data_IF_120175399637
#
_entry.id   IF_120175399637
#
_cell.length_a   1.000
_cell.length_b   1.000
_cell.length_c   1.000
_cell.angle_alpha   90.00
_cell.angle_beta   90.00
_cell.angle_gamma   90.00
#
_symmetry.space_group_name_H-M   'P 1'
#
loop_
_entity.id
_entity.type
_entity.pdbx_description
1 polymer ?
#
# COMPACT_ATOMS: atom_id res chain seq x y z
N UNK A 1 -0.10 11.86 4.23
CA UNK A 1 0.96 10.01 3.85
C UNK A 1 1.76 10.09 3.16
N UNK A 2 2.22 10.72 2.21
CA UNK A 2 3.30 11.13 1.44
C UNK A 2 4.36 11.84 2.32
N UNK A 3 3.79 13.23 2.58
CA UNK A 3 4.91 14.46 3.56
C UNK A 3 4.93 13.15 4.97
N UNK A 4 3.83 12.91 5.97
CA UNK A 4 4.32 12.09 6.82
C UNK A 4 5.35 10.47 6.61
N UNK A 5 5.37 10.16 5.90
CA UNK A 5 5.89 9.09 5.01
C UNK A 5 7.70 9.47 5.09
N UNK A 6 7.49 10.62 4.25
CA UNK A 6 9.22 11.72 4.22
C UNK A 6 9.53 11.78 5.78
N UNK A 7 8.79 12.46 6.93
CA UNK A 7 9.20 12.85 8.14
C UNK A 7 9.10 11.70 9.21
N UNK A 8 8.75 10.38 8.79
CA UNK A 8 8.98 9.25 9.27
C UNK A 8 9.97 8.74 9.07
N UNK A 9 10.22 8.44 7.36
CA UNK A 9 11.89 8.07 7.05
C UNK A 9 13.26 9.03 7.63
N UNK A 10 12.82 10.38 7.31
CA UNK A 10 14.07 11.29 8.17
C UNK A 10 14.27 10.90 9.46
N UNK A 11 13.06 11.12 10.53
CA UNK A 11 12.97 10.90 11.70
C UNK A 11 13.71 8.99 12.16
N UNK A 12 13.30 8.43 11.04
CA UNK A 12 13.58 7.03 11.45
C UNK A 12 12.44 6.04 12.29
N UNK A 13 11.20 7.13 12.51
CA UNK A 13 10.10 6.96 13.02
C UNK A 13 9.69 5.68 13.11
N UNK A 14 9.94 4.48 14.01
CA UNK A 14 9.29 3.05 13.63
C UNK A 14 7.95 3.01 13.95
N UNK A 15 7.02 3.89 15.03
CA UNK A 15 6.01 3.84 15.55
C UNK A 15 5.13 4.59 14.57
N UNK A 16 5.98 5.81 13.82
CA UNK A 16 4.75 6.11 12.95
C UNK A 16 4.87 5.67 11.80
N UNK A 17 5.82 4.84 11.05
CA UNK A 17 5.87 3.80 9.98
C UNK A 17 4.87 2.89 10.23
N UNK A 18 5.05 2.50 11.85
CA UNK A 18 4.36 1.07 12.06
C UNK A 18 2.34 1.41 11.19
N UNK A 19 2.36 2.71 11.79
CA UNK A 19 0.98 3.20 11.53
C UNK A 19 0.66 3.86 9.91
N UNK A 20 1.83 4.52 9.47
CA UNK A 20 1.38 4.50 8.60
C UNK A 20 1.25 3.29 7.20
N UNK A 21 2.01 2.35 7.17
CA UNK A 21 2.41 0.47 6.75
C UNK A 21 0.56 0.60 6.91
N UNK A 22 -0.08 0.70 7.92
CA UNK A 22 -1.47 0.26 8.29
C UNK A 22 -2.35 0.93 7.15
N UNK A 23 -2.34 2.28 7.34
CA UNK A 23 -2.89 3.39 6.07
C UNK A 23 -2.97 3.33 4.59
N UNK A 24 -1.31 2.67 4.39
CA UNK A 24 -0.95 3.09 3.20
C UNK A 24 -2.14 1.46 3.13
N UNK A 25 -1.90 0.28 3.62
CA UNK A 25 -2.45 -0.73 3.11
C UNK A 25 -3.99 -0.52 3.02
N UNK A 26 -4.58 -0.36 3.58
CA UNK A 26 -5.73 0.23 3.68
C UNK A 26 -6.40 1.01 2.77
N UNK A 27 -5.34 2.22 1.75
CA UNK A 27 -5.43 2.79 1.00
C UNK A 27 -4.99 2.13 -0.08
N UNK A 28 -4.15 1.17 -0.37
CA UNK A 28 -4.38 0.07 -1.43
C UNK A 28 -5.47 -0.85 -1.59
N UNK A 29 -5.76 -1.42 -0.86
CA UNK A 29 -7.18 -2.18 -0.50
C UNK A 29 -8.15 -1.51 -1.00
N UNK A 30 -8.45 -0.15 -0.71
CA UNK A 30 -9.73 0.89 -1.08
C UNK A 30 -9.66 0.84 -2.69
N UNK A 31 -8.27 1.33 -3.35
CA UNK A 31 -8.07 1.16 -4.24
C UNK A 31 -8.40 -0.07 -5.30
N UNK A 32 -7.90 -1.10 -4.81
CA UNK A 32 -8.69 -1.83 -5.83
C UNK A 32 -9.79 -2.34 -5.29
N UNK A 33 -10.81 -2.40 -4.87
CA UNK A 33 -11.94 -2.48 -4.30
C UNK A 33 -12.94 -1.18 -5.40
N UNK A 34 -12.54 -0.09 -5.60
CA UNK A 34 -12.96 0.48 -6.41
C UNK A 34 -12.55 0.12 -7.93
N UNK A 35 -11.51 -0.15 -8.34
CA UNK A 35 -11.48 -1.19 -9.55
C UNK A 35 -12.26 -1.90 -9.72
N UNK A 36 -12.68 -3.19 -8.78
CA UNK A 36 -13.54 -3.88 -8.92
C UNK A 36 -15.15 -3.41 -9.03
N UNK A 37 -15.40 -1.94 -8.13
CA UNK A 37 -16.76 -1.51 -8.30
C UNK A 37 -16.76 -1.55 -9.60
N UNK A 38 -15.85 -0.53 -10.61
CA UNK A 38 -15.98 0.03 -11.49
C UNK A 38 -16.52 -0.95 -13.23
N UNK A 39 -15.82 -1.78 -12.65
CA UNK A 39 -15.45 -3.86 -13.52
C UNK A 39 -17.05 -4.30 -13.43
N UNK A 40 -17.51 -4.31 -11.93
CA UNK A 40 -19.10 -4.43 -11.79
C UNK A 40 -20.20 -3.97 -11.95
N UNK A 41 -20.14 -2.74 -11.88
CA UNK A 41 -21.17 -1.49 -12.56
C UNK A 41 -21.50 -1.49 -13.65
N UNK A 42 -22.42 -1.16 -13.87
CA UNK A 42 -22.62 -0.28 -15.28
C UNK A 42 -22.59 1.24 -15.04
N UNK A 43 -21.58 1.72 -14.82
CA UNK A 43 -21.37 3.02 -14.66
C UNK A 43 -21.78 3.75 -16.05
N UNK A 44 -22.37 5.06 -16.05
CA UNK A 44 -23.28 5.25 -17.44
C UNK A 44 -22.34 6.20 -18.25
N UNK A 45 -20.82 6.31 -18.13
CA UNK A 45 -20.10 7.48 -18.99
C UNK A 45 -18.44 6.35 -19.17
N UNK A 46 -17.95 6.77 -20.75
CA UNK A 46 -17.30 6.36 -21.21
C UNK A 46 -15.74 6.39 -19.79
N UNK A 47 -15.73 7.30 -19.06
CA UNK A 47 -14.70 7.17 -18.42
C UNK A 47 -14.01 6.57 -17.39
N UNK A 48 -14.89 5.51 -17.31
CA UNK A 48 -14.39 3.92 -16.21
C UNK A 48 -12.95 3.56 -16.12
N UNK A 49 -12.23 3.31 -17.72
CA UNK A 49 -10.88 3.31 -18.08
C UNK A 49 -10.20 3.93 -17.22
N UNK A 50 -10.45 5.59 -17.87
CA UNK A 50 -9.46 6.98 -17.08
C UNK A 50 -9.99 6.53 -15.53
N UNK A 51 -10.74 6.35 -14.79
CA UNK A 51 -11.11 5.98 -13.61
C UNK A 51 -9.84 4.95 -13.01
N UNK A 52 -10.35 3.84 -13.57
CA UNK A 52 -9.52 2.80 -13.51
C UNK A 52 -8.00 2.65 -12.91
N UNK A 53 -7.71 3.26 -14.32
CA UNK A 53 -6.30 3.87 -14.48
C UNK A 53 -5.78 5.08 -13.48
N UNK A 54 -7.05 5.60 -13.05
CA UNK A 54 -6.44 6.45 -11.67
C UNK A 54 -6.04 5.95 -10.14
N UNK A 55 -7.05 4.98 -10.02
CA UNK A 55 -7.43 4.20 -8.81
C UNK A 55 -5.59 3.28 -9.03
N UNK A 56 -5.28 2.73 -10.23
CA UNK A 56 -4.09 1.91 -10.19
C UNK A 56 -3.12 3.15 -9.73
N UNK A 57 -2.94 3.85 -10.60
CA UNK A 57 -1.39 5.12 -10.45
C UNK A 57 -1.73 5.33 -8.95
N UNK A 58 -3.20 5.79 -8.08
CA UNK A 58 -3.12 5.79 -6.50
C UNK A 58 -2.17 4.59 -5.60
N UNK A 59 -3.06 3.54 -6.15
CA UNK A 59 -2.42 2.11 -5.40
C UNK A 59 -0.91 2.33 -5.54
N UNK A 60 -0.57 2.18 -6.69
CA UNK A 60 1.15 2.08 -6.70
C UNK A 60 1.76 3.56 -5.81
N UNK A 61 1.52 4.42 -6.02
CA UNK A 61 2.13 5.64 -5.34
C UNK A 61 2.18 5.10 -3.71
N UNK A 62 1.06 4.75 -2.94
CA UNK A 62 0.73 4.21 -1.68
C UNK A 62 1.71 2.75 -1.16
N UNK A 63 2.01 1.80 -2.43
CA UNK A 63 2.68 0.65 -2.72
C UNK A 63 4.39 1.51 -2.15
N UNK A 64 4.43 2.68 -3.02
CA UNK A 64 6.13 3.33 -2.97
C UNK A 64 6.13 3.80 -1.62
N UNK A 65 5.13 4.33 -1.39
CA UNK A 65 5.29 4.76 0.33
C UNK A 65 4.95 3.30 1.13
N UNK A 66 4.38 2.69 1.32
CA UNK A 66 4.64 1.43 1.52
C UNK A 66 6.04 0.73 1.89
N UNK A 67 6.46 0.49 0.83
CA UNK A 67 7.81 -0.01 1.00
C UNK A 67 8.99 1.23 1.31
N UNK A 68 8.89 1.88 1.73
CA UNK A 68 9.70 3.43 2.36
C UNK A 68 9.42 3.14 3.37
N UNK A 69 8.35 2.74 4.17
CA UNK A 69 8.06 2.42 5.14
C UNK A 69 8.42 1.30 6.26
N UNK A 70 8.16 0.23 5.08
CA UNK A 70 8.65 -1.03 5.94
C UNK A 70 10.01 -1.15 5.84
N UNK A 71 10.79 -0.25 5.00
CA UNK A 71 12.29 -0.25 5.08
C UNK A 71 13.13 -0.26 6.27
N UNK A 72 12.20 0.83 7.25
CA UNK A 72 12.14 1.78 8.42
C UNK A 72 12.59 0.43 9.68
N UNK A 73 10.87 -0.24 8.96
CA UNK A 73 10.38 -1.20 10.33
C UNK A 73 11.55 -2.83 10.27
N UNK A 74 11.67 -3.05 9.05
CA UNK A 74 12.23 -4.31 8.63
C UNK A 74 13.78 -4.46 8.88
N UNK A 75 14.82 -5.17 9.24
CA UNK A 75 15.98 -5.44 8.81
C UNK A 75 16.33 -5.59 7.57
N UNK A 76 17.30 -5.28 7.03
CA UNK A 76 17.52 -5.21 5.48
C UNK A 76 17.38 -6.86 4.70
N UNK A 77 17.82 -7.79 5.62
CA UNK A 77 17.64 -9.11 5.28
C UNK A 77 16.65 -9.62 4.98
N UNK A 78 15.31 -9.32 5.51
CA UNK A 78 14.12 -9.62 5.55
C UNK A 78 13.12 -8.27 4.45
N UNK A 79 13.78 -7.14 4.37
CA UNK A 79 13.05 -6.65 2.97
C UNK A 79 12.56 -7.57 1.78
N UNK A 80 11.06 -7.85 1.83
CA UNK A 80 10.62 -8.14 1.02
C UNK A 80 10.21 -10.04 1.51
N UNK A 81 10.76 -10.45 2.19
CA UNK A 81 10.61 -11.42 2.80
C UNK A 81 9.53 -11.34 4.39
N UNK A 82 8.42 -10.72 3.78
CA UNK A 82 7.46 -10.94 5.40
C UNK A 82 7.33 -12.47 6.16
N UNK A 83 6.76 -12.36 7.27
CA UNK A 83 6.97 -13.83 8.30
C UNK A 83 5.47 -14.43 7.82
N UNK A 84 4.36 -14.14 6.87
CA UNK A 84 3.72 -14.39 6.46
C UNK A 84 4.20 -15.85 5.18
N UNK A 85 5.07 -15.37 4.54
CA UNK A 85 6.42 -16.39 3.61
C UNK A 85 7.01 -17.66 5.03
N UNK A 86 7.46 -17.77 6.05
CA UNK A 86 7.76 -18.45 7.47
C UNK A 86 7.36 -19.39 7.67
N UNK A 87 5.18 -18.39 7.55
CA UNK A 87 4.44 -19.29 8.56
C UNK A 87 4.35 -20.75 8.30
N UNK A 88 4.09 -21.10 7.54
CA UNK A 88 4.13 -22.51 6.78
C UNK A 88 4.76 -23.37 7.05
N UNK A 89 5.73 -23.59 8.23
CA UNK A 89 6.02 -25.15 8.33
C UNK A 89 6.08 -25.12 10.04
N UNK A 90 5.66 -26.19 10.87
CA UNK A 90 5.23 -27.10 11.66
C UNK A 90 4.47 -26.80 12.59
N UNK A 91 2.97 -27.58 12.52
CA UNK A 91 2.59 -28.45 13.43
C UNK A 91 2.47 -29.88 12.84
#
# INVERSE_FOLDING_TARGET
MLADCREAFIEQDHNAAGRLIVQAREFEDHCDSQVETLLRGNVPEHKEAAIALAYRHFKRIAGHAHNVLTSIVQPLDKIDFSSEEFGKKKA
#
